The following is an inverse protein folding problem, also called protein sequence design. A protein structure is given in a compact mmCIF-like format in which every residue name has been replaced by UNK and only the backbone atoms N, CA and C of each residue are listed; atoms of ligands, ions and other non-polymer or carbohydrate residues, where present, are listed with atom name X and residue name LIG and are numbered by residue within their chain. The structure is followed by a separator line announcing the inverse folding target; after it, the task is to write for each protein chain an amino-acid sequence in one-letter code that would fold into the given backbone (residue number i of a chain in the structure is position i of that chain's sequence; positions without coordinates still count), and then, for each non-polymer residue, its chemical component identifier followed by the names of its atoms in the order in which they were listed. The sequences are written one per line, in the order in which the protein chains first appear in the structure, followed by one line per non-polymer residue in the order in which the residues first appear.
data_IF_099772861522
#
_entry.id   IF_099772861522
#
_cell.length_a   1.000
_cell.length_b   1.000
_cell.length_c   1.000
_cell.angle_alpha   90.00
_cell.angle_beta   90.00
_cell.angle_gamma   90.00
#
_symmetry.space_group_name_H-M   'P 1'
#
loop_
_entity.id
_entity.type
_entity.pdbx_description
1 polymer ?
#
# COMPACT_ATOMS: atom_id res chain seq x y z
N UNK A 1 15.90 -10.75 -12.61
CA UNK A 1 14.81 -11.13 -12.12
C UNK A 1 14.31 -11.07 -11.13
N UNK A 2 13.86 -9.66 -10.37
CA UNK A 2 13.47 -10.53 -9.20
C UNK A 2 12.23 -11.38 -8.48
N UNK A 3 12.44 -12.75 -8.04
CA UNK A 3 11.44 -13.79 -7.54
C UNK A 3 10.76 -13.26 -6.26
N UNK A 4 9.42 -13.76 -5.95
CA UNK A 4 8.39 -13.44 -5.29
C UNK A 4 9.03 -13.67 -3.73
N UNK A 5 10.26 -14.70 -3.81
CA UNK A 5 10.90 -14.51 -2.26
C UNK A 5 11.77 -13.70 -2.24
N UNK A 6 12.31 -12.90 -2.70
CA UNK A 6 13.26 -11.60 -2.78
C UNK A 6 12.39 -10.17 -2.26
N UNK A 7 10.86 -10.41 -3.36
CA UNK A 7 10.43 -9.02 -2.58
C UNK A 7 9.78 -9.24 -1.54
N UNK A 8 9.21 -10.76 -0.94
CA UNK A 8 8.72 -10.95 0.35
C UNK A 8 9.92 -10.88 1.43
N UNK A 9 10.95 -10.92 1.58
CA UNK A 9 12.07 -10.95 2.02
C UNK A 9 12.28 -9.42 2.26
N UNK A 10 12.41 -8.61 1.27
CA UNK A 10 12.13 -7.20 1.44
C UNK A 10 10.91 -6.40 2.49
N UNK A 11 9.77 -7.29 2.06
CA UNK A 11 8.65 -6.77 2.99
C UNK A 11 8.98 -7.34 4.45
N UNK A 12 9.79 -8.24 4.32
CA UNK A 12 9.69 -9.10 5.95
C UNK A 12 10.11 -8.22 6.74
N UNK A 13 11.26 -6.80 6.57
CA UNK A 13 12.44 -5.90 6.99
C UNK A 13 11.65 -4.48 7.28
N UNK A 14 10.27 -4.44 6.32
CA UNK A 14 9.33 -3.37 6.49
C UNK A 14 9.59 -2.95 7.96
N UNK A 15 9.53 -1.66 8.42
CA UNK A 15 9.40 -0.83 9.75
C UNK A 15 9.22 0.20 9.76
N UNK A 16 8.78 1.20 8.85
CA UNK A 16 8.74 2.54 8.98
C UNK A 16 7.51 2.49 7.38
N UNK A 17 7.07 4.07 7.34
CA UNK A 17 5.93 4.17 5.95
C UNK A 17 6.63 5.88 5.88
N UNK A 18 6.47 5.87 4.73
CA UNK A 18 5.67 7.86 4.54
C UNK A 18 4.83 7.97 3.42
N UNK A 19 3.82 8.58 3.55
CA UNK A 19 2.49 8.70 2.72
C UNK A 19 2.46 9.88 2.53
N UNK A 20 2.76 9.90 1.03
CA UNK A 20 2.30 11.52 0.78
C UNK A 20 0.63 11.50 0.00
N UNK A 21 -0.33 12.15 0.44
CA UNK A 21 -1.64 12.75 -0.77
C UNK A 21 -1.85 13.73 -1.48
N UNK A 22 -2.22 13.60 -3.04
CA UNK A 22 -2.23 14.68 -3.57
C UNK A 22 -3.24 14.61 -4.29
N UNK A 23 -4.40 16.23 -4.30
CA UNK A 23 -5.43 16.10 -5.26
C UNK A 23 -5.12 16.21 -6.63
N UNK A 24 -6.82 16.55 -7.44
CA UNK A 24 -6.53 16.53 -9.07
C UNK A 24 -5.17 17.26 -9.62
N UNK A 25 -5.10 18.80 -8.71
CA UNK A 25 -4.16 19.99 -9.06
C UNK A 25 -2.70 19.44 -8.90
N UNK A 26 -2.31 17.71 -8.45
CA UNK A 26 -1.30 17.77 -8.04
C UNK A 26 -0.73 18.25 -6.88
N UNK A 27 -1.74 19.17 -5.69
CA UNK A 27 -1.38 20.19 -4.95
C UNK A 27 -1.12 19.14 -3.45
N UNK A 28 -0.35 19.21 -2.16
CA UNK A 28 -0.18 18.53 -1.81
C UNK A 28 -1.01 18.36 -0.38
N UNK A 29 -2.09 17.26 -0.38
CA UNK A 29 -3.07 17.27 0.90
C UNK A 29 -2.25 16.96 2.73
N UNK A 30 -1.91 15.82 2.46
CA UNK A 30 -0.74 15.45 3.31
C UNK A 30 0.01 14.37 3.06
N UNK A 31 1.16 15.31 4.48
CA UNK A 31 2.21 14.11 4.38
C UNK A 31 2.07 13.29 5.62
N UNK A 32 2.09 12.17 5.67
CA UNK A 32 2.01 11.30 6.53
C UNK A 32 3.39 10.20 7.19
N UNK A 33 3.87 10.32 7.81
CA UNK A 33 5.15 9.44 8.44
C UNK A 33 4.33 8.28 9.86
N UNK A 34 4.75 6.77 9.89
CA UNK A 34 4.30 5.76 10.60
C UNK A 34 5.32 4.75 10.60
N UNK A 35 4.97 4.10 11.87
CA UNK A 35 5.68 2.62 11.65
C UNK A 35 5.19 1.37 11.14
N UNK A 36 5.78 0.66 10.71
CA UNK A 36 5.11 -0.48 10.40
C UNK A 36 5.48 -1.63 11.48
N UNK A 37 4.71 -2.38 12.05
CA UNK A 37 4.96 -3.62 12.57
C UNK A 37 4.51 -5.41 11.80
N UNK A 38 5.04 -5.64 11.32
CA UNK A 38 5.02 -7.25 10.25
C UNK A 38 4.95 -8.26 10.92
N UNK A 39 3.77 -8.57 10.63
CA UNK A 39 3.81 -9.79 10.86
C UNK A 39 3.67 -10.99 9.66
N UNK A 40 4.80 -12.12 10.04
CA UNK A 40 4.86 -13.43 9.24
C UNK A 40 3.39 -14.50 9.24
N UNK A 41 2.61 -14.30 8.52
CA UNK A 41 1.83 -15.59 8.58
C UNK A 41 2.58 -16.96 7.71
N UNK A 42 2.80 -16.79 6.70
CA UNK A 42 3.49 -17.73 5.95
C UNK A 42 4.58 -17.35 5.10
N UNK A 43 5.67 -18.72 4.62
CA UNK A 43 6.65 -17.88 3.48
C UNK A 43 5.79 -17.19 2.33
N UNK A 44 4.63 -16.64 2.13
CA UNK A 44 3.98 -16.27 1.16
C UNK A 44 3.23 -15.04 1.45
N UNK A 45 2.67 -14.98 2.73
CA UNK A 45 1.49 -14.14 3.28
C UNK A 45 2.58 -13.15 4.83
N UNK A 46 2.50 -11.94 4.49
CA UNK A 46 2.65 -10.95 5.24
C UNK A 46 1.10 -10.03 6.02
N UNK A 47 1.25 -9.86 7.34
CA UNK A 47 0.42 -8.58 7.29
C UNK A 47 1.32 -7.54 8.17
N UNK A 48 0.53 -6.25 7.37
CA UNK A 48 1.68 -4.82 7.49
C UNK A 48 0.19 -4.20 8.80
N UNK A 49 0.84 -3.91 9.84
CA UNK A 49 0.14 -3.29 11.02
C UNK A 49 1.03 -1.50 11.25
N UNK A 50 -0.10 -0.67 9.86
CA UNK A 50 0.89 0.58 9.64
C UNK A 50 0.02 1.59 11.02
N UNK A 51 0.89 2.24 11.91
CA UNK A 51 0.25 3.13 12.75
C UNK A 51 0.82 4.45 12.20
N UNK A 52 0.20 5.43 11.59
CA UNK A 52 0.94 6.73 11.13
C UNK A 52 0.18 7.90 11.82
N UNK A 53 1.02 8.76 12.12
CA UNK A 53 0.87 10.12 12.73
C UNK A 53 1.01 11.24 11.85
N UNK A 54 -0.02 12.36 11.81
CA UNK A 54 -0.02 13.57 11.45
C UNK A 54 -0.94 14.85 12.06
N UNK A 55 -0.31 15.80 11.99
CA UNK A 55 -0.79 16.70 12.64
C UNK A 55 -1.77 17.74 11.81
N UNK A 56 -3.16 18.15 11.99
CA UNK A 56 -4.08 18.59 11.41
C UNK A 56 -4.04 19.98 11.37
N UNK A 57 -4.87 21.08 10.66
CA UNK A 57 -3.95 21.91 10.49
C UNK A 57 -4.97 23.13 11.82
N UNK A 58 -4.99 22.74 12.97
CA UNK A 58 -5.32 22.87 14.18
C UNK A 58 -4.26 22.36 14.92
N UNK A 59 -3.17 21.83 14.70
CA UNK A 59 -2.19 21.52 15.67
C UNK A 59 -3.12 20.18 16.40
N UNK A 60 -4.06 19.35 15.93
CA UNK A 60 -4.37 18.42 16.43
C UNK A 60 -3.73 17.22 16.04
N UNK A 61 -3.04 16.32 16.67
CA UNK A 61 -1.89 15.31 16.78
C UNK A 61 -3.37 13.88 16.56
N UNK A 62 -3.52 12.92 14.82
CA UNK A 62 -4.09 12.31 14.55
C UNK A 62 -3.29 11.13 14.57
N UNK A 63 -3.99 9.97 14.78
CA UNK A 63 -3.18 8.61 14.72
C UNK A 63 -4.42 8.05 13.59
N UNK A 64 -3.94 7.66 12.72
CA UNK A 64 -4.58 6.41 11.92
C UNK A 64 -3.51 4.93 11.84
N UNK A 65 -4.58 3.81 12.09
CA UNK A 65 -4.08 2.48 12.28
C UNK A 65 -4.60 1.60 10.42
N UNK A 66 -4.16 1.21 9.64
CA UNK A 66 -4.54 0.28 9.17
C UNK A 66 -3.71 -1.38 9.11
N UNK A 67 -4.24 -1.68 8.72
CA UNK A 67 -3.95 -3.81 8.49
C UNK A 67 -3.95 -4.08 7.46
N UNK A 68 -2.89 -4.33 6.72
CA UNK A 68 -2.99 -4.99 5.59
C UNK A 68 -2.07 -5.83 5.18
N UNK A 69 -3.13 -7.65 4.57
CA UNK A 69 -2.27 -8.36 4.42
C UNK A 69 -1.68 -8.36 2.78
N UNK A 70 -0.74 -8.50 2.51
CA UNK A 70 -0.06 -8.77 1.51
C UNK A 70 0.39 -10.38 1.24
N UNK A 71 -0.30 -10.88 0.08
CA UNK A 71 -0.34 -12.14 -0.11
C UNK A 71 0.76 -12.41 -1.83
N UNK A 72 2.12 -12.81 -1.67
CA UNK A 72 2.50 -12.87 -2.87
C UNK A 72 2.19 -14.63 -3.54
N UNK A 73 1.74 -14.35 -4.69
CA UNK A 73 1.38 -15.30 -5.53
C UNK A 73 2.47 -16.25 -6.47
N UNK A 74 2.52 -17.41 -6.43
CA UNK A 74 3.20 -18.11 -7.06
C UNK A 74 3.86 -17.56 -8.56
N UNK A 75 2.74 -17.43 -9.21
CA UNK A 75 2.51 -16.53 -10.64
C UNK A 75 3.46 -15.13 -10.69
N UNK A 76 3.92 -14.65 -9.58
CA UNK A 76 4.73 -13.15 -9.21
C UNK A 76 4.12 -12.20 -8.93
N UNK A 77 2.63 -12.75 -8.86
CA UNK A 77 1.67 -11.47 -8.45
C UNK A 77 1.74 -11.33 -6.76
N UNK A 78 1.27 -9.85 -6.68
CA UNK A 78 0.57 -9.74 -5.38
C UNK A 78 -0.87 -9.41 -4.84
N UNK A 79 -1.38 -9.90 -4.33
CA UNK A 79 -2.40 -9.56 -3.96
C UNK A 79 -2.59 -8.61 -2.05
N UNK A 80 -3.18 -7.38 -2.36
CA UNK A 80 -3.54 -6.77 -1.16
C UNK A 80 -5.04 -6.91 -0.45
N UNK A 81 -5.33 -7.01 0.63
CA UNK A 81 -6.14 -7.00 1.24
C UNK A 81 -6.54 -5.99 2.33
N UNK A 82 -7.22 -5.34 2.94
CA UNK A 82 -7.73 -4.61 4.06
C UNK A 82 -8.31 -5.15 5.20
N UNK A 83 -7.48 -5.66 6.05
CA UNK A 83 -8.26 -6.25 7.13
C UNK A 83 -9.09 -5.33 8.35
N UNK A 84 -9.87 -4.60 7.99
CA UNK A 84 -10.57 -3.24 8.92
C UNK A 84 -11.38 -3.91 9.64
N UNK A 85 -12.19 -5.32 9.26
CA UNK A 85 -13.14 -5.92 9.87
C UNK A 85 -12.08 -7.14 10.45
N UNK A 86 -10.87 -7.41 10.79
CA UNK A 86 -10.38 -8.38 11.52
C UNK A 86 -9.82 -9.28 9.93
N UNK A 87 -8.64 -9.97 10.68
CA UNK A 87 -7.73 -11.41 9.47
C UNK A 87 -9.19 -11.94 8.95
N UNK A 88 -9.92 -12.86 9.55
CA UNK A 88 -10.75 -13.32 8.79
C UNK A 88 -12.45 -12.78 7.87
N UNK A 89 -12.38 -12.02 8.08
CA UNK A 89 -12.87 -10.68 7.23
C UNK A 89 -12.45 -10.09 6.01
N UNK A 90 -11.14 -10.46 5.56
CA UNK A 90 -10.58 -9.43 4.50
C UNK A 90 -11.04 -8.64 3.59
N UNK A 91 -11.36 -6.93 3.32
CA UNK A 91 -11.57 -6.95 2.30
C UNK A 91 -10.77 -6.13 1.17
N UNK A 92 -11.17 -7.63 -0.06
CA UNK A 92 -9.98 -7.15 -0.97
C UNK A 92 -10.37 -6.14 -1.56
N UNK A 93 -8.69 -5.76 -1.98
CA UNK A 93 -8.63 -4.29 -2.48
C UNK A 93 -8.33 -4.38 -3.91
N UNK A 94 -6.75 -5.08 -4.33
CA UNK A 94 -6.73 -5.55 -5.67
C UNK A 94 -5.59 -6.40 -5.90
N UNK A 95 -5.44 -6.63 -6.50
CA UNK A 95 -3.71 -7.50 -7.15
C UNK A 95 -3.06 -7.07 -8.25
N UNK A 96 -1.87 -7.13 -7.83
CA UNK A 96 -1.06 -6.14 -8.66
C UNK A 96 -0.21 -7.46 -9.67
N UNK A 97 -0.65 -6.74 -10.59
CA UNK A 97 0.27 -8.19 -11.92
C UNK A 97 1.78 -7.56 -11.86
N UNK A 98 2.41 -8.65 -12.39
CA UNK A 98 4.21 -8.05 -12.22
C UNK A 98 3.85 -7.28 -13.64
N UNK A 99 4.22 -6.25 -13.99
CA UNK A 99 4.92 -5.42 -15.60
C UNK A 99 5.97 -5.09 -16.05
N UNK A 100 7.32 -5.10 -14.87
CA UNK A 100 8.43 -4.99 -14.63
C UNK A 100 9.51 -5.48 -13.75
N UNK A 101 10.35 -5.57 -13.77
CA UNK A 101 11.14 -6.37 -12.87
C UNK A 101 11.26 -5.60 -11.62
N UNK A 102 10.93 -4.39 -11.38
CA UNK A 102 11.04 -3.75 -10.30
C UNK A 102 9.12 -2.95 -10.06
N UNK A 103 8.17 -3.48 -11.11
CA UNK A 103 6.85 -3.00 -11.23
C UNK A 103 5.76 -4.07 -11.53
N UNK A 104 5.18 -3.81 -10.23
CA UNK A 104 3.66 -4.44 -10.24
C UNK A 104 2.40 -3.71 -10.15
N UNK A 105 1.21 -3.74 -11.18
CA UNK A 105 0.16 -2.86 -11.40
C UNK A 105 -1.01 -3.59 -11.46
N UNK A 106 -1.93 -3.10 -10.80
CA UNK A 106 -3.72 -3.42 -11.42
C UNK A 106 -3.66 -3.47 -12.62
N UNK A 107 -4.23 -4.92 -12.87
CA UNK A 107 -4.49 -4.89 -14.42
C UNK A 107 -5.83 -3.88 -14.81
N UNK A 108 -6.77 -3.62 -14.44
CA UNK A 108 -7.55 -2.32 -14.26
C UNK A 108 -8.06 -1.60 -13.09
N UNK A 109 -8.85 -0.62 -13.23
CA UNK A 109 -9.48 -0.66 -12.11
C UNK A 109 -10.20 -1.26 -11.07
N UNK A 110 -10.11 -1.02 -9.99
CA UNK A 110 -10.96 -2.02 -8.61
C UNK A 110 -12.33 -0.72 -8.71
N UNK A 111 -13.43 -1.16 -9.27
CA UNK A 111 -14.64 -0.43 -8.77
C UNK A 111 -15.16 -0.54 -7.38
N UNK A 112 -15.39 0.63 -6.59
CA UNK A 112 -15.76 0.57 -5.25
C UNK A 112 -16.70 1.74 -5.41
N UNK A 113 -18.30 1.54 -5.41
CA UNK A 113 -19.24 2.60 -5.79
C UNK A 113 -18.70 4.09 -6.63
N UNK A 114 -18.42 3.64 -7.44
CA UNK A 114 -17.65 4.51 -8.75
C UNK A 114 -16.68 5.46 -8.77
N UNK A 115 -16.34 4.86 -7.58
CA UNK A 115 -14.44 5.48 -7.81
C UNK A 115 -14.26 4.59 -8.13
N UNK A 116 -13.00 4.61 -9.35
CA UNK A 116 -11.89 3.79 -10.07
C UNK A 116 -10.55 4.10 -9.14
N UNK A 117 -10.32 2.75 -8.30
CA UNK A 117 -8.87 2.51 -7.71
C UNK A 117 -7.96 2.02 -8.95
N UNK A 118 -6.92 2.67 -9.55
CA UNK A 118 -5.63 1.71 -10.19
C UNK A 118 -4.49 2.01 -8.73
N UNK A 119 -3.69 0.56 -9.19
CA UNK A 119 -2.64 0.41 -8.08
C UNK A 119 -0.99 0.20 -8.90
N UNK A 120 -0.33 0.99 -8.45
CA UNK A 120 0.82 0.75 -8.80
C UNK A 120 1.93 0.31 -7.92
N UNK A 121 3.20 -0.97 -7.70
CA UNK A 121 4.03 -1.10 -6.90
C UNK A 121 4.77 -0.70 -7.88
N UNK A 122 6.02 -0.01 -6.88
CA UNK A 122 7.52 0.04 -7.40
C UNK A 122 8.66 -0.19 -6.53
N UNK A 123 9.73 -1.35 -6.57
CA UNK A 123 10.66 -1.31 -6.05
C UNK A 123 11.56 -0.18 -6.24
N UNK A 124 11.73 0.85 -5.90
CA UNK A 124 13.15 1.57 -5.84
C UNK A 124 14.50 1.75 -4.48
N UNK A 125 15.17 1.38 -5.38
CA UNK A 125 16.28 1.49 -4.23
C UNK A 125 15.73 0.36 -2.93
N UNK A 126 15.88 -0.64 -3.16
CA UNK A 126 15.00 -1.65 -2.46
C UNK A 126 13.77 -1.49 -1.18
N UNK A 127 13.08 0.00 -2.12
CA UNK A 127 12.24 0.08 -1.03
C UNK A 127 10.80 0.56 -1.66
N UNK A 128 10.06 -0.53 -1.34
CA UNK A 128 8.30 -0.58 -1.46
C UNK A 128 7.80 0.86 -1.52
N UNK A 129 7.34 1.50 -3.28
CA UNK A 129 6.41 2.20 -3.13
C UNK A 129 5.27 1.80 -3.62
N UNK A 130 4.20 2.18 -2.84
CA UNK A 130 2.99 1.64 -3.31
C UNK A 130 2.05 3.37 -3.52
N UNK A 131 1.75 3.12 -5.03
CA UNK A 131 0.85 4.61 -5.16
C UNK A 131 -0.47 4.34 -5.75
N UNK A 132 -2.07 4.62 -5.23
CA UNK A 132 -2.90 4.93 -5.71
C UNK A 132 -3.47 5.88 -6.50
N UNK A 133 -3.85 5.83 -7.49
CA UNK A 133 -4.83 7.11 -8.14
C UNK A 133 -6.55 6.86 -8.16
N UNK A 134 -7.09 7.62 -7.45
CA UNK A 134 -8.55 7.00 -7.30
C UNK A 134 -9.32 8.21 -8.23
N UNK A 135 -9.92 7.66 -8.94
CA UNK A 135 -10.69 8.72 -9.97
C UNK A 135 -12.42 8.40 -10.20
N UNK A 136 -13.01 9.60 -9.44
CA UNK A 136 -14.79 9.37 -9.81
C UNK A 136 -15.29 10.41 -9.74
N UNK A 137 -16.83 10.07 -9.53
CA UNK A 137 -17.61 11.90 -9.46
C UNK A 137 -17.27 12.61 -8.22
N UNK A 138 -16.90 11.78 -7.55
CA UNK A 138 -17.06 12.73 -6.22
C UNK A 138 -15.38 13.27 -5.56
N UNK A 139 -14.42 12.05 -6.26
CA UNK A 139 -13.08 11.82 -5.61
C UNK A 139 -11.98 12.13 -6.56
N UNK A 140 -10.91 12.50 -6.39
CA UNK A 140 -9.67 12.44 -7.23
C UNK A 140 -8.94 13.07 -6.63
N UNK A 141 -8.12 12.32 -6.20
CA UNK A 141 -7.05 11.94 -5.56
C UNK A 141 -5.53 10.99 -6.13
N UNK A 142 -4.79 11.16 -5.57
CA UNK A 142 -3.66 10.55 -5.49
C UNK A 142 -2.78 10.32 -4.47
N UNK A 143 -2.70 9.07 -4.09
CA UNK A 143 -1.75 8.64 -2.18
C UNK A 143 -0.26 7.35 -2.93
N UNK A 144 0.67 8.06 -2.23
CA UNK A 144 1.67 7.44 -2.47
C UNK A 144 2.46 7.23 -1.29
N UNK A 145 2.62 5.86 -0.88
CA UNK A 145 3.20 5.60 0.26
C UNK A 145 4.87 4.28 -0.02
N UNK A 146 5.93 5.24 0.35
CA UNK A 146 7.34 4.47 0.83
C UNK A 146 7.54 3.85 1.74
N UNK A 147 7.46 2.50 1.77
CA UNK A 147 8.14 1.61 2.81
C UNK A 147 9.51 1.56 2.73
N UNK A 148 9.59 1.69 4.32
CA UNK A 148 11.08 1.79 4.71
C UNK A 148 11.69 0.83 5.68
N UNK A 149 12.26 -0.20 5.29
CA UNK A 149 14.05 -1.00 6.24
C UNK A 149 14.35 0.65 7.21
N UNK A 150 13.91 -0.23 8.18
CA UNK A 150 15.31 0.64 9.87
C UNK A 150 16.72 -0.13 9.70
#
# INVERSE_FOLDING_TARGET
MLLNRDIFEIFSRISKLHTESFDAENQLIHNLSGKVEVEIVTGMEIIFNEYLRWENENNLLLNSKNVYRWTFLNTGNIKLDHLRFGKNNPVFLVELFKAAENTWKSRGPHDCNSDLYFAELVLQNENPVLSWEVKGPSENYSLKTAYLNS
#
